data_IF_476427525801
#
_entry.id   IF_476427525801
#
_cell.length_a   1.000
_cell.length_b   1.000
_cell.length_c   1.000
_cell.angle_alpha   90.00
_cell.angle_beta   90.00
_cell.angle_gamma   90.00
#
_symmetry.space_group_name_H-M   'P 1'
#
loop_
_entity.id
_entity.type
_entity.pdbx_description
1 polymer ?
#
# COMPACT_ATOMS: atom_id res chain seq x y z
N UNK A 1 -14.06 25.46 60.78
CA UNK A 1 -12.95 24.97 60.52
C UNK A 1 -12.81 23.40 59.30
N UNK A 2 -13.99 22.84 59.62
CA UNK A 2 -14.05 21.62 58.70
C UNK A 2 -14.22 21.68 57.04
N UNK A 3 -14.80 22.82 56.75
CA UNK A 3 -15.34 23.23 55.12
C UNK A 3 -13.97 23.55 54.47
N UNK A 4 -12.82 23.79 54.68
CA UNK A 4 -12.03 24.18 54.36
C UNK A 4 -10.71 23.77 53.89
N UNK A 5 -10.52 22.56 54.79
CA UNK A 5 -10.09 21.41 54.27
C UNK A 5 -10.51 20.59 53.29
N UNK A 6 -11.33 20.43 53.34
CA UNK A 6 -12.33 19.61 52.35
C UNK A 6 -12.32 20.35 50.67
N UNK A 7 -12.11 21.73 50.68
CA UNK A 7 -12.07 22.45 49.59
C UNK A 7 -10.53 22.20 49.07
N UNK A 8 -9.75 22.21 49.94
CA UNK A 8 -8.31 21.77 49.28
C UNK A 8 -8.21 20.42 49.21
N UNK A 9 -8.69 19.40 49.62
CA UNK A 9 -8.65 18.42 49.31
C UNK A 9 -9.44 17.98 48.26
N UNK A 10 -10.69 18.55 47.55
CA UNK A 10 -11.16 18.59 45.99
C UNK A 10 -10.23 19.14 44.97
N UNK A 11 -9.74 20.09 45.74
CA UNK A 11 -8.68 20.96 44.44
C UNK A 11 -7.53 20.08 44.24
N UNK A 12 -6.67 19.66 45.16
CA UNK A 12 -5.42 18.69 45.02
C UNK A 12 -6.32 17.46 43.82
N UNK A 13 -7.34 16.82 44.49
CA UNK A 13 -7.81 15.55 43.87
C UNK A 13 -7.87 15.82 42.18
N UNK A 14 -8.67 16.75 41.98
CA UNK A 14 -8.84 17.57 40.52
C UNK A 14 -7.23 17.75 39.93
N UNK A 15 -6.32 18.28 40.37
CA UNK A 15 -5.54 18.37 40.04
C UNK A 15 -4.45 17.09 39.40
N UNK A 16 -4.17 16.06 40.42
CA UNK A 16 -3.79 14.66 40.18
C UNK A 16 -4.72 13.69 39.02
N UNK A 17 -6.06 14.07 39.32
CA UNK A 17 -7.36 13.57 38.42
C UNK A 17 -6.65 13.87 37.14
N UNK A 18 -6.47 15.61 36.45
CA UNK A 18 -5.85 16.28 35.18
C UNK A 18 -4.47 15.75 35.13
N UNK A 19 -3.90 15.22 35.84
CA UNK A 19 -2.31 14.61 35.87
C UNK A 19 -2.47 13.70 35.22
N UNK A 20 -3.14 12.73 35.69
CA UNK A 20 -3.85 10.87 35.46
C UNK A 20 -4.14 11.41 34.20
N UNK A 21 -4.83 11.72 33.64
CA UNK A 21 -5.72 11.83 32.71
C UNK A 21 -4.77 12.03 31.19
N UNK A 22 -4.34 13.21 31.39
CA UNK A 22 -2.75 14.04 30.40
C UNK A 22 -1.71 12.81 29.82
N UNK A 23 -1.62 12.38 31.33
CA UNK A 23 -0.92 10.81 31.38
C UNK A 23 -1.31 9.62 30.20
N UNK A 24 -2.43 9.64 30.45
CA UNK A 24 -3.23 8.21 29.86
C UNK A 24 -3.42 8.69 28.25
N UNK A 25 -4.02 9.98 28.28
CA UNK A 25 -4.28 10.58 26.27
C UNK A 25 -2.35 10.40 26.07
N UNK A 26 -1.52 10.75 26.55
CA UNK A 26 -0.34 10.76 26.13
C UNK A 26 0.25 9.22 26.15
N UNK A 27 0.09 8.26 26.36
CA UNK A 27 0.36 6.93 26.52
C UNK A 27 -0.45 6.27 25.47
N UNK A 28 -1.58 6.60 25.53
CA UNK A 28 -2.53 6.01 23.89
C UNK A 28 -2.37 6.34 22.88
N UNK A 29 -1.51 7.92 22.99
CA UNK A 29 -1.57 8.08 21.18
C UNK A 29 -0.58 7.55 21.11
N UNK A 30 0.74 7.32 22.09
CA UNK A 30 1.74 6.22 21.54
C UNK A 30 1.73 5.26 20.93
N UNK A 31 0.93 4.84 22.03
CA UNK A 31 0.29 3.23 21.73
C UNK A 31 -0.14 3.15 20.40
N UNK A 32 -1.40 3.93 20.28
CA UNK A 32 -2.07 3.75 19.15
C UNK A 32 -0.98 3.99 17.34
N UNK A 33 -0.35 4.68 17.52
CA UNK A 33 1.01 5.38 16.74
C UNK A 33 1.53 4.00 16.71
N UNK A 34 2.27 3.62 17.62
CA UNK A 34 2.88 2.11 17.29
C UNK A 34 2.03 0.54 16.89
N UNK A 35 1.21 0.54 17.34
CA UNK A 35 -0.26 0.08 16.84
C UNK A 35 -0.09 -0.01 15.03
N UNK A 36 -0.52 1.24 14.80
CA UNK A 36 -0.85 1.46 13.43
C UNK A 36 0.67 1.10 12.30
N UNK A 37 1.86 1.85 12.94
CA UNK A 37 3.01 1.10 12.11
C UNK A 37 3.34 -0.11 12.26
N UNK A 38 3.06 -1.36 13.20
CA UNK A 38 2.87 -2.19 13.51
C UNK A 38 2.09 -3.17 12.62
N UNK A 39 0.79 -2.70 12.38
CA UNK A 39 -0.67 -3.17 11.34
C UNK A 39 0.09 -2.62 9.94
N UNK A 40 0.78 -1.36 9.24
CA UNK A 40 1.54 -1.35 8.26
C UNK A 40 2.12 -2.08 7.79
N UNK A 41 3.35 -2.29 8.72
CA UNK A 41 4.46 -3.27 8.37
C UNK A 41 4.19 -4.69 7.73
N UNK A 42 3.31 -5.24 9.06
CA UNK A 42 2.36 -6.73 8.51
C UNK A 42 1.36 -6.92 7.25
N UNK A 43 0.97 -5.94 6.81
CA UNK A 43 0.29 -5.82 5.82
C UNK A 43 0.99 -5.38 3.63
N UNK A 44 2.39 -4.95 4.84
CA UNK A 44 3.30 -5.09 3.61
C UNK A 44 4.04 -5.98 3.19
N UNK A 45 4.29 -6.83 4.63
CA UNK A 45 5.14 -8.31 4.44
C UNK A 45 3.76 -8.83 3.90
N UNK A 46 2.86 -8.97 3.95
CA UNK A 46 2.00 -9.67 3.58
C UNK A 46 1.70 -9.50 2.03
N UNK A 47 1.40 -8.24 1.46
CA UNK A 47 1.68 -8.05 0.20
C UNK A 47 2.47 -8.62 -0.65
N UNK A 48 3.84 -8.22 0.38
CA UNK A 48 5.07 -8.86 -0.33
C UNK A 48 5.53 -10.57 -0.68
N UNK A 49 4.39 -11.11 0.35
CA UNK A 49 4.84 -12.74 0.06
C UNK A 49 3.48 -12.68 -0.63
N UNK A 50 2.42 -12.05 -1.38
CA UNK A 50 1.69 -12.48 -2.16
C UNK A 50 1.94 -11.79 -3.32
N UNK A 51 3.17 -10.90 -3.89
CA UNK A 51 3.66 -10.72 -5.04
C UNK A 51 4.38 -11.93 -4.64
N UNK A 52 5.65 -12.43 -4.10
CA UNK A 52 6.21 -13.75 -4.51
C UNK A 52 5.43 -14.46 -4.69
N UNK A 53 4.73 -14.93 -4.46
CA UNK A 53 3.70 -16.06 -4.55
C UNK A 53 3.02 -16.11 -6.01
N UNK A 54 2.67 -15.00 -6.19
CA UNK A 54 2.32 -15.00 -7.75
C UNK A 54 3.25 -15.20 -8.79
N UNK A 55 4.66 -14.57 -8.41
CA UNK A 55 5.91 -14.95 -9.45
C UNK A 55 6.04 -16.55 -9.61
N UNK A 56 5.65 -17.42 -8.09
CA UNK A 56 5.80 -18.80 -8.49
C UNK A 56 5.00 -19.31 -9.16
N UNK A 57 3.46 -19.34 -9.04
CA UNK A 57 2.79 -19.44 -9.55
C UNK A 57 2.38 -19.08 -10.99
N UNK A 58 2.82 -17.55 -11.46
CA UNK A 58 3.04 -17.79 -13.03
C UNK A 58 4.42 -18.81 -13.34
N UNK A 59 5.46 -18.66 -12.74
CA UNK A 59 6.27 -19.18 -13.55
C UNK A 59 6.13 -20.61 -13.80
N UNK A 60 5.24 -21.38 -13.39
CA UNK A 60 4.35 -22.66 -13.29
C UNK A 60 3.31 -23.02 -14.13
N UNK A 61 2.89 -21.34 -14.60
CA UNK A 61 1.71 -21.51 -16.01
C UNK A 61 1.92 -21.58 -16.87
N UNK A 62 1.80 -22.23 -17.62
CA UNK A 62 2.15 -22.13 -18.85
C UNK A 62 1.09 -21.87 -20.35
N UNK A 63 0.13 -20.50 -19.59
CA UNK A 63 -0.81 -20.18 -20.75
C UNK A 63 -0.36 -18.62 -20.39
N UNK A 64 -0.80 -18.22 -21.81
CA UNK A 64 -0.16 -16.49 -22.33
C UNK A 64 -1.59 -15.51 -21.57
N UNK A 65 -2.85 -16.33 -21.37
CA UNK A 65 -3.42 -15.77 -20.78
C UNK A 65 -3.62 -14.70 -19.04
N UNK A 66 -3.15 -15.78 -18.67
CA UNK A 66 -2.64 -16.16 -17.39
C UNK A 66 -1.76 -15.32 -16.81
N UNK A 67 -0.83 -14.78 -17.60
CA UNK A 67 0.38 -14.16 -17.66
C UNK A 67 0.17 -12.23 -17.46
N UNK A 68 -0.98 -12.05 -18.43
CA UNK A 68 -1.22 -10.96 -18.35
C UNK A 68 -2.05 -10.69 -17.27
N UNK A 69 -2.76 -11.88 -16.45
CA UNK A 69 -3.66 -11.61 -15.37
C UNK A 69 -2.67 -11.15 -14.31
N UNK A 70 -1.39 -12.53 -14.02
CA UNK A 70 -0.57 -12.30 -13.17
C UNK A 70 -0.08 -11.19 -12.82
N UNK A 71 0.75 -10.68 -14.21
CA UNK A 71 1.36 -9.28 -14.12
C UNK A 71 0.53 -8.35 -14.09
N UNK A 72 -0.81 -8.43 -14.55
CA UNK A 72 -1.97 -6.76 -13.69
C UNK A 72 -1.78 -6.99 -12.25
N UNK A 73 -2.21 -7.69 -11.46
CA UNK A 73 -2.34 -8.59 -10.23
C UNK A 73 -0.91 -8.02 -9.44
N UNK A 74 -0.25 -8.25 -9.87
CA UNK A 74 1.29 -7.66 -9.43
C UNK A 74 1.72 -6.56 -9.26
N UNK A 75 1.35 -5.45 -10.46
CA UNK A 75 1.69 -4.18 -10.89
C UNK A 75 0.74 -3.48 -10.00
N UNK A 76 -0.98 -4.25 -9.27
CA UNK A 76 -1.72 -3.66 -8.22
C UNK A 76 -1.44 -3.76 -6.80
N UNK A 77 -0.64 -4.83 -6.82
CA UNK A 77 0.22 -5.11 -5.38
C UNK A 77 1.28 -4.55 -5.29
N UNK A 78 2.01 -4.32 -6.30
CA UNK A 78 3.07 -3.13 -6.28
C UNK A 78 2.52 -1.47 -5.64
N UNK A 79 1.49 -1.13 -6.51
CA UNK A 79 0.92 0.31 -6.01
C UNK A 79 0.47 -0.05 -4.71
N UNK A 80 -0.59 -0.88 -3.77
CA UNK A 80 -0.76 -0.94 -3.13
C UNK A 80 -0.20 -1.21 -1.49
N UNK A 81 1.30 -1.60 -1.63
CA UNK A 81 2.50 -1.73 -1.00
C UNK A 81 3.26 -0.39 -0.98
N UNK A 82 3.40 0.60 -2.10
CA UNK A 82 3.37 1.60 -2.10
C UNK A 82 2.65 2.51 -1.35
N UNK A 83 1.55 2.44 -1.42
CA UNK A 83 0.63 3.71 -0.39
C UNK A 83 0.80 3.14 0.50
N UNK A 84 0.32 1.94 1.36
CA UNK A 84 1.01 1.48 2.79
C UNK A 84 2.13 1.83 3.38
N UNK A 85 3.34 1.56 2.53
CA UNK A 85 4.75 1.41 3.24
C UNK A 85 5.60 2.93 2.58
N UNK A 86 5.40 3.41 1.38
CA UNK A 86 6.43 4.36 0.75
C UNK A 86 6.83 5.14 1.36
N UNK A 87 6.84 5.44 3.31
CA UNK A 87 6.87 6.36 4.15
C UNK A 87 8.71 5.89 4.45
N UNK A 88 8.81 4.64 4.69
CA UNK A 88 10.03 4.07 5.01
C UNK A 88 11.10 3.70 3.69
N UNK A 89 12.32 4.27 3.42
CA UNK A 89 13.30 4.14 2.35
C UNK A 89 13.19 2.69 2.06
N UNK A 90 13.91 2.06 3.10
CA UNK A 90 13.60 0.36 3.24
C UNK A 90 12.07 -0.01 1.76
N UNK A 91 11.14 0.40 2.17
CA UNK A 91 10.10 -0.39 1.47
C UNK A 91 9.83 0.00 0.12
N UNK A 92 10.43 1.90 -0.21
CA UNK A 92 10.87 2.43 -1.45
C UNK A 92 11.81 1.35 -2.52
N UNK A 93 12.41 0.87 -1.91
CA UNK A 93 14.01 0.14 -2.09
C UNK A 93 13.03 -1.07 -2.62
N UNK A 94 12.06 -1.75 -1.80
CA UNK A 94 11.41 -3.34 -2.43
C UNK A 94 10.48 -2.80 -3.38
N UNK A 95 9.67 -1.63 -3.17
CA UNK A 95 8.72 -1.50 -4.67
C UNK A 95 9.44 -0.99 -5.70
N UNK A 96 10.51 -0.61 -5.82
CA UNK A 96 11.45 -0.26 -7.05
C UNK A 96 12.26 -1.74 -7.38
N UNK A 97 12.41 -2.69 -6.55
CA UNK A 97 12.79 -3.90 -6.95
C UNK A 97 11.73 -5.14 -7.63
N UNK A 98 10.44 -4.30 -6.95
CA UNK A 98 9.36 -5.38 -7.86
C UNK A 98 8.85 -4.66 -9.15
N UNK A 99 8.84 -3.31 -9.32
CA UNK A 99 9.05 -2.68 -10.45
C UNK A 99 10.15 -3.50 -11.50
N UNK A 100 11.36 -3.43 -11.26
CA UNK A 100 12.28 -4.08 -11.92
C UNK A 100 12.48 -5.25 -12.26
N UNK A 101 11.46 -5.76 -11.54
CA UNK A 101 11.03 -7.29 -11.78
C UNK A 101 9.69 -7.47 -12.78
N UNK A 102 9.01 -6.08 -12.91
CA UNK A 102 8.12 -6.42 -13.92
C UNK A 102 8.58 -4.84 -15.12
N UNK A 103 9.45 -4.70 -15.59
CA UNK A 103 9.93 -3.97 -16.27
C UNK A 103 9.64 -4.62 -17.72
N UNK A 104 9.55 -5.70 -18.29
CA UNK A 104 9.39 -6.21 -19.33
C UNK A 104 7.80 -6.15 -19.82
N UNK A 105 6.86 -6.31 -18.62
CA UNK A 105 5.01 -5.79 -18.38
C UNK A 105 4.61 -4.05 -18.79
N UNK A 106 5.80 -3.61 -17.83
CA UNK A 106 5.82 -2.30 -17.68
C UNK A 106 5.58 -1.74 -19.26
N UNK A 107 7.03 -1.96 -19.42
CA UNK A 107 7.29 -1.46 -21.32
C UNK A 107 6.10 -1.81 -22.02
N UNK A 108 5.76 -3.24 -22.01
CA UNK A 108 4.32 -3.47 -23.30
C UNK A 108 3.49 -2.18 -23.11
N UNK A 109 2.82 -1.73 -22.21
CA UNK A 109 1.86 -0.83 -22.16
C UNK A 109 0.77 -1.18 -21.97
N UNK A 110 0.72 -2.53 -21.53
CA UNK A 110 -0.71 -3.42 -21.68
C UNK A 110 -1.67 -3.71 -20.39
N UNK A 111 -1.79 -2.02 -19.87
CA UNK A 111 -2.69 -1.84 -18.60
C UNK A 111 -2.72 -0.41 -18.45
N UNK A 112 -3.97 -0.54 -17.83
CA UNK A 112 -5.08 1.06 -17.80
C UNK A 112 -4.21 1.97 -17.04
N UNK A 113 -3.52 2.91 -17.43
CA UNK A 113 -2.66 3.46 -16.37
C UNK A 113 -3.24 4.52 -15.43
N UNK A 114 -4.26 4.90 -16.00
CA UNK A 114 -5.88 5.68 -15.20
C UNK A 114 -6.02 4.99 -13.89
N UNK A 115 -6.07 3.87 -13.60
CA UNK A 115 -6.08 3.41 -12.58
C UNK A 115 -4.89 2.74 -11.48
N UNK A 116 -4.40 3.91 -11.78
CA UNK A 116 -2.67 4.08 -10.51
C UNK A 116 -2.86 5.76 -9.72
N UNK A 117 -2.45 5.94 -8.87
CA UNK A 117 -2.71 6.84 -8.07
C UNK A 117 -1.40 8.05 -8.93
N UNK A 118 -1.57 8.86 -8.95
CA UNK A 118 -1.13 10.06 -9.37
C UNK A 118 0.72 10.26 -8.77
N UNK A 119 1.18 9.76 -7.34
CA UNK A 119 1.94 10.06 -6.48
C UNK A 119 2.61 7.97 -7.15
N UNK A 120 2.19 7.41 -7.31
CA UNK A 120 2.75 5.93 -7.56
C UNK A 120 3.38 6.48 -9.19
N UNK A 121 2.58 6.63 -9.76
CA UNK A 121 3.09 7.07 -11.42
C UNK A 121 4.16 7.84 -11.14
N UNK A 122 4.15 9.14 -10.41
CA UNK A 122 5.44 10.14 -10.45
C UNK A 122 6.36 9.14 -9.40
N UNK A 123 6.26 8.30 -8.77
CA UNK A 123 7.47 7.26 -8.28
C UNK A 123 7.86 6.33 -9.41
N UNK A 124 7.10 5.81 -10.05
CA UNK A 124 7.32 4.41 -11.40
C UNK A 124 8.17 5.79 -12.31
N UNK A 125 7.99 7.03 -12.65
CA UNK A 125 8.27 7.92 -13.79
C UNK A 125 9.97 8.31 -12.92
N UNK A 126 10.00 8.40 -12.17
CA UNK A 126 11.16 8.70 -11.08
C UNK A 126 12.23 7.25 -11.00
N UNK A 127 11.56 6.38 -11.31
CA UNK A 127 12.66 5.07 -11.30
C UNK A 127 13.21 4.60 -12.38
N UNK A 128 12.41 5.22 -13.35
CA UNK A 128 12.22 4.45 -14.94
C UNK A 128 11.55 4.07 -15.72
N UNK A 129 10.72 3.42 -14.61
CA UNK A 129 9.32 2.54 -14.80
C UNK A 129 8.03 3.88 -15.56
N UNK A 130 8.01 4.47 -16.82
CA UNK A 130 7.06 4.79 -16.81
C UNK A 130 5.90 4.34 -17.72
N UNK A 131 4.57 4.63 -16.70
CA UNK A 131 3.68 3.71 -16.92
C UNK A 131 2.99 4.83 -18.08
N UNK A 132 3.21 4.33 -19.61
CA UNK A 132 2.43 4.62 -20.73
C UNK A 132 0.82 4.02 -20.93
N UNK A 133 0.16 4.73 -21.36
CA UNK A 133 -0.93 4.58 -21.07
C UNK A 133 -0.92 4.33 -22.79
N UNK A 134 -1.45 3.10 -23.46
CA UNK A 134 -1.14 2.82 -25.02
C UNK A 134 -2.50 3.79 -25.41
N UNK A 135 -2.14 4.70 -26.74
CA UNK A 135 -2.81 5.06 -27.30
C UNK A 135 -4.16 4.19 -27.54
N UNK A 136 -5.39 4.73 -27.35
CA UNK A 136 -6.82 4.28 -27.57
C UNK A 136 -6.45 2.98 -28.59
N UNK A 137 -5.76 1.93 -28.51
CA UNK A 137 -6.25 0.84 -29.49
C UNK A 137 -7.29 -0.35 -28.58
N UNK A 138 -8.40 0.29 -29.47
CA UNK A 138 -9.70 -0.53 -29.00
C UNK A 138 -9.55 -1.96 -29.69
N UNK A 139 -10.05 -2.76 -28.31
CA UNK A 139 -9.32 -4.07 -28.49
C UNK A 139 -9.92 -4.46 -29.99
N UNK A 140 -9.07 -5.24 -30.80
CA UNK A 140 -9.70 -5.79 -31.72
C UNK A 140 -11.00 -6.71 -31.30
N UNK A 141 -12.39 -6.60 -31.50
CA UNK A 141 -13.55 -7.45 -31.70
C UNK A 141 -13.15 -8.69 -32.47
N UNK A 142 -13.12 -9.89 -31.19
CA UNK A 142 -12.99 -10.79 -31.95
C UNK A 142 -14.75 -11.37 -32.15
N UNK A 143 -15.10 -10.79 -33.24
CA UNK A 143 -16.42 -11.47 -33.95
C UNK A 143 -15.88 -11.93 -35.20
N UNK A 144 -14.82 -13.18 -35.34
CA UNK A 144 -14.87 -13.98 -36.21
C UNK A 144 -15.76 -14.24 -36.68
N UNK A 145 -17.06 -14.11 -37.39
CA UNK A 145 -17.35 -14.75 -38.88
C UNK A 145 -18.01 -16.16 -38.67
N UNK A 146 -18.87 -16.69 -37.86
CA UNK A 146 -19.70 -18.08 -38.63
C UNK A 146 -19.99 -17.28 -39.76
N UNK A 147 -19.51 -18.07 -40.50
CA UNK A 147 -19.89 -18.15 -42.21
C UNK A 147 -19.70 -19.20 -42.62
N UNK A 148 -20.97 -20.19 -43.36
CA UNK A 148 -20.93 -21.31 -44.26
C UNK A 148 -21.25 -22.54 -43.73
#
# INVERSE_FOLDING_TARGET
MLSGQILIAANISTIIACIVAMLAVIIGVRQFNATQRSLRETQAVELFMKFNQLNIEQGLSSNHVSDHWYNNSKIAITESLYEIAHKTESWKMTVKWMLDEQESFISSGNFVVESYSEEFRAFCKANGHELKSQPDKCWPNNTSKQTG
#
